data_IF_811750050155
#
_entry.id   IF_811750050155
#
_cell.length_a   1.000
_cell.length_b   1.000
_cell.length_c   1.000
_cell.angle_alpha   90.00
_cell.angle_beta   90.00
_cell.angle_gamma   90.00
#
_symmetry.space_group_name_H-M   'P 1'
#
loop_
_entity.id
_entity.type
_entity.pdbx_description
1 polymer ?
#
# COMPACT_ATOMS: atom_id res chain seq x y z
N UNK A 1 16.14 -18.05 1.94
CA UNK A 1 16.99 -16.70 2.58
C UNK A 1 15.43 -16.00 2.83
N UNK A 2 15.71 -15.23 3.70
CA UNK A 2 14.22 -14.54 4.20
C UNK A 2 14.33 -13.06 3.22
N UNK A 3 12.77 -13.52 2.44
CA UNK A 3 12.76 -12.50 1.35
C UNK A 3 13.13 -10.86 2.12
N UNK A 4 13.40 -10.05 1.48
CA UNK A 4 12.86 -8.35 1.60
C UNK A 4 11.41 -7.94 2.08
N UNK A 5 11.07 -6.86 2.79
CA UNK A 5 9.64 -6.69 2.87
C UNK A 5 9.80 -5.22 2.38
N UNK A 6 9.07 -4.39 1.73
CA UNK A 6 9.02 -2.87 0.90
C UNK A 6 7.60 -2.70 1.24
N UNK A 7 7.28 -1.67 2.05
CA UNK A 7 5.90 -1.11 1.83
C UNK A 7 6.02 0.28 1.38
N UNK A 8 5.48 0.41 -0.01
CA UNK A 8 5.14 1.56 -1.06
C UNK A 8 4.31 2.52 -0.33
N UNK A 9 4.18 3.79 -0.09
CA UNK A 9 3.12 4.40 -0.02
C UNK A 9 3.11 5.53 -0.90
N UNK A 10 1.74 5.78 -1.52
CA UNK A 10 1.72 7.14 -2.31
C UNK A 10 -0.03 7.17 -2.27
N UNK A 11 -0.23 8.51 -2.99
CA UNK A 11 -1.54 9.04 -3.14
C UNK A 11 -2.14 10.46 -3.59
N UNK A 12 -0.71 10.77 -4.32
CA UNK A 12 -0.84 11.63 -5.06
C UNK A 12 -0.99 11.18 -6.62
N UNK A 13 -1.32 12.02 -7.86
CA UNK A 13 -1.07 11.59 -9.16
C UNK A 13 0.65 11.51 -9.59
N UNK A 14 1.48 12.58 -8.95
CA UNK A 14 2.32 12.77 -9.57
C UNK A 14 3.61 11.34 -9.09
N UNK A 15 3.18 10.93 -7.74
CA UNK A 15 3.64 9.81 -7.05
C UNK A 15 3.38 8.58 -7.71
N UNK A 16 1.95 8.08 -7.88
CA UNK A 16 1.81 7.26 -8.83
C UNK A 16 2.57 6.78 -10.47
N UNK A 17 2.29 7.96 -10.99
CA UNK A 17 3.50 8.08 -12.49
C UNK A 17 4.47 7.70 -11.52
N UNK A 18 5.13 8.50 -11.23
CA UNK A 18 6.92 8.27 -10.79
C UNK A 18 7.22 7.37 -10.31
N UNK A 19 6.64 6.40 -9.29
CA UNK A 19 6.52 5.30 -8.91
C UNK A 19 6.36 3.72 -9.60
N UNK A 20 5.41 4.22 -10.29
CA UNK A 20 4.77 2.82 -11.44
C UNK A 20 6.16 2.32 -12.16
N UNK A 21 7.27 2.47 -11.97
CA UNK A 21 8.43 1.68 -12.57
C UNK A 21 8.80 1.00 -11.16
N UNK A 22 9.02 1.51 -10.00
CA UNK A 22 9.37 1.05 -8.97
C UNK A 22 8.75 0.05 -8.49
N UNK A 23 6.98 0.26 -8.37
CA UNK A 23 6.48 -0.60 -8.18
C UNK A 23 6.26 -1.96 -8.94
N UNK A 24 6.46 -2.08 -10.24
CA UNK A 24 6.15 -2.79 -11.02
C UNK A 24 8.08 -3.82 -10.88
N UNK A 25 8.77 -3.02 -11.00
CA UNK A 25 10.12 -3.91 -10.38
C UNK A 25 10.17 -4.67 -9.12
N UNK A 26 9.49 -4.12 -7.98
CA UNK A 26 9.49 -4.54 -6.73
C UNK A 26 8.48 -6.07 -6.56
N UNK A 27 7.13 -5.66 -7.54
CA UNK A 27 6.36 -7.00 -7.81
C UNK A 27 6.65 -7.70 -8.77
N UNK A 28 7.67 -7.59 -9.37
CA UNK A 28 7.79 -8.64 -10.36
C UNK A 28 9.69 -9.80 -9.41
N UNK A 29 9.95 -8.88 -8.21
CA UNK A 29 11.11 -9.38 -7.95
C UNK A 29 10.99 -10.48 -6.56
N UNK A 30 12.05 -11.06 -6.01
CA UNK A 30 11.98 -12.29 -4.60
C UNK A 30 11.44 -10.72 -3.71
N UNK A 31 11.07 -10.23 -3.23
CA UNK A 31 10.44 -9.32 -2.33
C UNK A 31 8.77 -9.21 -2.55
N UNK A 32 8.59 -9.28 -0.73
CA UNK A 32 7.29 -9.24 -0.46
C UNK A 32 6.86 -7.32 -0.51
N UNK A 33 6.25 -7.26 -1.12
CA UNK A 33 6.08 -5.76 -1.66
C UNK A 33 4.95 -5.44 -1.22
N UNK A 34 4.73 -4.57 -0.72
CA UNK A 34 3.01 -3.69 -0.21
C UNK A 34 2.47 -2.70 -0.38
N UNK A 35 1.88 -2.16 -1.34
CA UNK A 35 1.44 -1.00 -2.07
C UNK A 35 0.53 -0.05 -0.82
N UNK A 36 0.04 0.95 -0.76
CA UNK A 36 -0.86 1.83 0.19
C UNK A 36 -0.54 2.73 -0.57
N UNK A 37 -1.98 3.14 -0.98
CA UNK A 37 -3.00 3.96 -1.54
C UNK A 37 -3.10 5.21 -0.40
N UNK A 38 -2.99 6.19 0.07
CA UNK A 38 -3.33 7.28 1.20
C UNK A 38 -4.84 7.76 1.04
N UNK A 39 -5.09 7.78 -0.27
CA UNK A 39 -6.59 8.49 -0.10
C UNK A 39 -6.73 9.42 0.16
N UNK A 40 -5.69 10.59 0.11
CA UNK A 40 -5.95 12.09 0.64
C UNK A 40 -6.72 12.92 -0.73
N UNK A 41 -6.74 11.93 -1.98
CA UNK A 41 -7.30 12.82 -3.37
C UNK A 41 -8.55 12.84 -3.38
N UNK A 42 -9.62 13.50 -3.83
CA UNK A 42 -11.10 13.42 -3.79
C UNK A 42 -11.19 12.52 -5.22
N UNK A 43 -10.63 12.42 -6.19
CA UNK A 43 -10.63 12.09 -7.69
C UNK A 43 -9.76 10.35 -7.68
N UNK A 44 -10.96 9.61 -6.96
CA UNK A 44 -10.62 8.28 -7.39
C UNK A 44 -11.09 7.59 -8.61
N UNK A 45 -11.84 8.09 -9.45
CA UNK A 45 -11.90 7.81 -10.77
C UNK A 45 -10.25 7.78 -11.71
N UNK A 46 -10.20 9.10 -11.57
CA UNK A 46 -8.73 9.48 -12.08
C UNK A 46 -7.64 8.62 -11.46
N UNK A 47 -7.33 8.44 -9.79
CA UNK A 47 -6.66 7.46 -9.68
C UNK A 47 -6.46 6.21 -10.43
N UNK A 48 -7.46 5.50 -10.27
CA UNK A 48 -7.92 3.98 -10.77
C UNK A 48 -7.73 4.36 -12.78
N UNK A 49 -7.88 5.09 -12.99
CA UNK A 49 -7.81 5.23 -14.61
C UNK A 49 -6.34 5.03 -14.54
N UNK A 50 -5.35 5.97 -13.96
CA UNK A 50 -3.51 6.21 -13.66
C UNK A 50 -2.97 4.64 -13.33
N UNK A 51 -3.44 3.75 -12.53
CA UNK A 51 -3.29 2.45 -12.06
C UNK A 51 -3.31 1.70 -13.79
N UNK A 52 -4.82 1.46 -13.58
CA UNK A 52 -4.92 0.95 -15.22
C UNK A 52 -3.94 1.32 -16.37
N UNK A 53 -3.86 2.26 -16.44
CA UNK A 53 -2.96 3.12 -17.65
C UNK A 53 -1.57 2.14 -17.85
N UNK A 54 -0.88 2.57 -16.16
CA UNK A 54 0.32 2.31 -15.81
C UNK A 54 0.83 0.67 -15.60
N UNK A 55 -0.34 -0.16 -15.58
CA UNK A 55 -0.38 -1.21 -15.68
C UNK A 55 0.32 -1.77 -14.20
N UNK A 56 -0.68 -1.15 -13.09
CA UNK A 56 -0.09 -1.30 -11.60
C UNK A 56 -1.57 -2.01 -11.66
N UNK A 57 -0.94 -2.94 -10.16
CA UNK A 57 -1.98 -3.83 -9.46
C UNK A 57 -2.66 -2.68 -8.50
N UNK A 58 -3.85 -3.43 -8.16
CA UNK A 58 -4.64 -2.31 -7.35
C UNK A 58 -3.92 -2.21 -6.01
N UNK A 59 -3.95 -1.53 -4.98
CA UNK A 59 -3.63 -1.14 -3.67
C UNK A 59 -3.90 -2.38 -2.62
N UNK A 60 -2.73 -2.75 -2.14
CA UNK A 60 -3.30 -3.80 -0.72
C UNK A 60 -3.97 -2.67 0.12
N UNK A 61 -3.74 -1.82 0.42
CA UNK A 61 -4.61 -0.68 1.55
C UNK A 61 -4.96 0.37 0.35
N UNK A 62 -6.05 0.87 1.07
CA UNK A 62 -6.23 2.46 0.70
C UNK A 62 -6.60 2.53 1.99
N UNK A 63 -6.32 3.65 2.87
CA UNK A 63 -6.31 5.12 3.69
C UNK A 63 -7.76 5.45 4.08
N UNK A 64 -8.43 4.72 5.32
CA UNK A 64 -9.41 5.75 5.69
C UNK A 64 -9.31 7.20 5.28
N UNK A 65 -8.69 8.23 5.42
CA UNK A 65 -8.66 9.80 5.18
C UNK A 65 -10.47 9.94 4.53
N UNK A 66 -10.74 10.49 4.84
CA UNK A 66 -11.75 11.54 4.76
C UNK A 66 -11.56 13.14 4.88
N UNK A 67 -10.48 13.67 5.69
CA UNK A 67 -10.63 15.08 6.23
C UNK A 67 -10.00 16.15 4.77
N UNK A 68 -10.38 17.15 4.72
CA UNK A 68 -10.10 17.76 3.26
C UNK A 68 -8.54 19.04 4.33
N UNK A 69 -8.70 19.18 5.82
CA UNK A 69 -8.04 19.85 6.82
C UNK A 69 -6.42 19.16 6.63
N UNK A 70 -5.90 19.41 6.04
CA UNK A 70 -4.13 19.12 5.89
C UNK A 70 -3.55 18.60 7.22
N UNK A 71 -3.97 19.45 8.18
CA UNK A 71 -3.62 19.01 9.84
C UNK A 71 -4.54 17.40 9.85
N UNK A 72 -5.68 17.72 10.13
CA UNK A 72 -6.26 16.30 10.36
C UNK A 72 -5.58 15.18 8.88
N UNK A 73 -5.93 15.51 8.19
CA UNK A 73 -5.25 14.58 7.29
C UNK A 73 -4.09 14.22 8.00
N UNK A 74 -3.12 14.70 7.84
CA UNK A 74 -1.80 14.44 8.50
C UNK A 74 -1.59 13.56 9.25
N UNK A 75 -2.82 13.80 10.82
CA UNK A 75 -2.93 12.98 11.45
C UNK A 75 -3.95 11.34 11.13
N UNK A 76 -4.70 11.46 10.04
CA UNK A 76 -5.45 10.47 9.88
C UNK A 76 -3.77 9.44 8.78
N UNK A 77 -3.48 9.96 8.29
CA UNK A 77 -2.31 9.17 7.84
C UNK A 77 -1.29 8.11 8.54
N UNK A 78 -1.10 9.17 9.49
CA UNK A 78 -0.14 8.61 10.29
C UNK A 78 -0.72 7.49 11.39
N UNK A 79 -1.98 7.65 11.80
CA UNK A 79 -2.14 6.60 12.30
C UNK A 79 -2.68 5.68 11.45
N UNK A 80 -3.34 5.74 10.20
CA UNK A 80 -3.75 4.54 9.30
C UNK A 80 -2.44 4.14 9.06
N UNK A 81 -1.39 4.43 8.87
CA UNK A 81 0.41 3.67 8.47
C UNK A 81 0.61 3.10 9.66
N UNK A 82 0.36 3.83 11.39
CA UNK A 82 0.93 2.81 12.23
C UNK A 82 0.33 1.30 12.13
N UNK A 83 -0.91 1.98 12.22
CA UNK A 83 -1.98 0.52 12.32
C UNK A 83 -1.55 -0.69 11.06
N UNK A 84 -1.13 0.01 10.12
CA UNK A 84 -1.24 -0.93 8.79
C UNK A 84 0.63 -1.85 9.34
N UNK A 85 1.24 -1.02 9.35
CA UNK A 85 2.44 -1.17 10.03
C UNK A 85 2.61 -2.57 10.76
N UNK A 86 1.98 -2.11 11.75
CA UNK A 86 1.59 -3.11 13.14
C UNK A 86 1.16 -4.52 12.39
N UNK A 87 -0.12 -4.82 11.46
CA UNK A 87 -0.50 -5.85 10.94
C UNK A 87 0.24 -6.65 10.26
N UNK A 88 1.29 -5.88 9.45
CA UNK A 88 2.20 -6.24 8.39
C UNK A 88 3.63 -7.32 9.23
N UNK A 89 3.49 -6.16 10.07
CA UNK A 89 4.79 -6.81 11.42
C UNK A 89 4.32 -8.34 12.07
N UNK A 90 2.66 -8.04 12.49
CA UNK A 90 2.49 -9.11 13.16
C UNK A 90 2.15 -10.41 12.34
N UNK A 91 2.07 -10.63 10.96
CA UNK A 91 2.40 -11.37 10.22
C UNK A 91 3.51 -12.19 9.64
N UNK A 92 4.47 -10.91 9.57
CA UNK A 92 6.06 -11.22 9.73
C UNK A 92 6.84 -12.05 11.06
N UNK A 93 6.27 -11.49 12.25
CA UNK A 93 6.94 -12.48 13.22
C UNK A 93 6.07 -13.54 13.79
N UNK A 94 5.08 -13.99 12.78
CA UNK A 94 4.19 -15.75 12.54
C UNK A 94 4.72 -16.46 11.82
N UNK A 95 5.38 -15.58 10.89
CA UNK A 95 6.56 -16.24 9.31
C UNK A 95 7.43 -16.77 10.03
N UNK A 96 7.97 -15.66 11.20
CA UNK A 96 9.25 -15.82 11.45
C UNK A 96 9.47 -17.07 12.53
N UNK A 97 8.25 -17.52 13.13
CA UNK A 97 7.74 -18.67 14.27
C UNK A 97 7.95 -19.67 13.69
N UNK A 98 7.75 -20.01 12.11
CA UNK A 98 7.27 -21.30 11.45
C UNK A 98 5.51 -21.29 11.23
N UNK A 99 5.31 -20.76 12.01
CA UNK A 99 3.13 -20.77 11.88
C UNK A 99 3.07 -20.75 10.49
N UNK A 100 2.22 -21.43 9.81
CA UNK A 100 1.01 -21.43 8.38
C UNK A 100 1.03 -19.65 8.42
N UNK A 101 1.48 -18.99 7.26
CA UNK A 101 0.74 -17.56 6.79
C UNK A 101 -0.11 -17.63 6.72
N UNK A 102 -1.09 -16.50 7.81
CA UNK A 102 -2.04 -16.00 7.43
C UNK A 102 -2.66 -15.53 6.08
N UNK A 103 -2.93 -16.37 4.95
CA UNK A 103 -2.97 -15.41 3.57
C UNK A 103 -3.84 -13.68 3.84
N UNK A 104 -2.92 -13.24 3.87
CA UNK A 104 -3.69 -11.68 3.50
C UNK A 104 -5.05 -11.70 3.17
N UNK A 105 -5.77 -10.73 3.42
CA UNK A 105 -7.31 -10.92 2.64
C UNK A 105 -6.87 -10.39 1.24
N UNK A 106 -6.77 -11.10 0.11
CA UNK A 106 -6.54 -10.81 -0.81
C UNK A 106 -7.97 -9.78 -1.07
N UNK A 107 -8.03 -8.02 -1.91
CA UNK A 107 -8.73 -7.41 -2.11
C UNK A 107 -9.88 -8.52 -2.82
N UNK A 108 -11.26 -8.31 -2.36
CA UNK A 108 -12.68 -8.66 -2.87
C UNK A 108 -11.92 -7.68 -4.36
N UNK A 109 -12.37 -9.12 -5.60
CA UNK A 109 -12.44 -8.46 -6.63
C UNK A 109 -13.53 -7.52 -6.80
#
# INVERSE_FOLDING_TARGET
MKRPRVITVLGTRPEIIKLSKCVRLLDQSPIDHYLIHTNQHYDYEMDRLFIRELGLRDPDIRLPIRSSSPAVMLGEMTTGLGEYMEKVNAVFQEELKGGAVPQQPKPKQ
#
